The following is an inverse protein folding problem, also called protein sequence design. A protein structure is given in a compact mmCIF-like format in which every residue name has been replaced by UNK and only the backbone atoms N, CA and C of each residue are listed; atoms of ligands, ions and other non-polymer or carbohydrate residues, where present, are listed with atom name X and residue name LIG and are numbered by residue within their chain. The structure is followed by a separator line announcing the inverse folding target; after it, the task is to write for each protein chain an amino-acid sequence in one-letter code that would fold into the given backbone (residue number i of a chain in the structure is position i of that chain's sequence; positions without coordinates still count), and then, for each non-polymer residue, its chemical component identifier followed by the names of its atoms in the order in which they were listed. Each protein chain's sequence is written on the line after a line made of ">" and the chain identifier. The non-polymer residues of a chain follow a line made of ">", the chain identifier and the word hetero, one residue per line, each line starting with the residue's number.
data_IF_735205488061
#
_entry.id   IF_735205488061
#
_cell.length_a   1.000
_cell.length_b   1.000
_cell.length_c   1.000
_cell.angle_alpha   90.00
_cell.angle_beta   90.00
_cell.angle_gamma   90.00
#
_symmetry.space_group_name_H-M   'P 1'
#
loop_
_entity.id
_entity.type
_entity.pdbx_description
1 polymer ?
#
# COMPACT_ATOMS: atom_id res chain seq x y z
N UNK A 1 14.39 -14.60 -4.80
CA UNK A 1 14.26 -13.17 -4.61
C UNK A 1 13.26 -12.50 -3.82
N UNK A 2 12.72 -11.84 -2.61
CA UNK A 2 11.67 -11.20 -2.49
C UNK A 2 11.06 -10.27 -3.68
N UNK A 3 9.87 -10.86 -3.81
CA UNK A 3 9.18 -9.96 -4.78
C UNK A 3 7.94 -8.53 -4.60
N UNK A 4 8.59 -8.22 -3.28
CA UNK A 4 7.83 -7.43 -2.92
C UNK A 4 9.03 -6.46 -2.70
N UNK A 5 9.56 -4.96 -2.97
CA UNK A 5 9.94 -4.20 -2.31
C UNK A 5 9.35 -2.85 -1.45
N UNK A 6 10.12 -2.56 -0.21
CA UNK A 6 9.59 -1.62 0.34
C UNK A 6 10.21 -0.33 1.33
N UNK A 7 9.69 0.37 0.88
CA UNK A 7 10.35 1.79 1.92
C UNK A 7 9.03 2.44 2.56
N UNK A 8 9.84 3.04 3.96
CA UNK A 8 9.07 3.40 4.81
C UNK A 8 9.37 5.14 5.09
N UNK A 9 8.85 5.66 5.33
CA UNK A 9 9.08 7.00 5.59
C UNK A 9 7.95 7.69 6.87
N UNK A 10 8.39 8.60 7.77
CA UNK A 10 7.40 8.80 8.82
C UNK A 10 7.15 10.08 9.45
N UNK A 11 6.49 10.50 10.20
CA UNK A 11 6.76 11.38 11.47
C UNK A 11 6.05 11.08 12.73
N UNK A 12 5.96 11.85 13.81
CA UNK A 12 5.78 11.20 15.08
C UNK A 12 3.83 10.60 14.75
N UNK A 13 3.05 11.06 13.94
CA UNK A 13 2.24 10.65 13.95
C UNK A 13 1.51 10.10 12.51
N UNK A 14 2.29 10.06 11.78
CA UNK A 14 1.94 9.80 10.67
C UNK A 14 2.96 8.70 9.78
N UNK A 15 2.68 7.25 8.98
CA UNK A 15 3.28 6.45 8.59
C UNK A 15 2.79 6.68 6.66
N UNK A 16 3.81 6.58 6.14
CA UNK A 16 3.62 6.57 4.68
C UNK A 16 4.79 4.97 4.30
N UNK A 17 3.71 4.11 3.72
CA UNK A 17 4.87 3.27 3.37
C UNK A 17 4.31 2.77 1.85
N UNK A 18 5.57 2.87 0.96
CA UNK A 18 5.79 2.56 -0.39
C UNK A 18 6.37 0.68 -0.63
N UNK A 19 5.38 0.38 -1.56
CA UNK A 19 5.35 -1.04 -1.88
C UNK A 19 5.47 -1.24 -3.56
N UNK A 20 6.57 -2.28 -3.89
CA UNK A 20 7.04 -2.29 -5.54
C UNK A 20 6.70 -4.20 -5.43
N UNK A 21 5.27 -4.41 -5.86
CA UNK A 21 5.13 -5.62 -5.69
C UNK A 21 5.57 -5.69 -7.72
N UNK A 22 6.63 -6.72 -7.72
CA UNK A 22 7.46 -7.39 -8.86
C UNK A 22 6.72 -8.43 -9.44
N UNK A 23 6.00 -9.15 -8.93
CA UNK A 23 5.61 -10.68 -8.96
C UNK A 23 4.42 -10.22 -10.35
N UNK A 24 5.04 -11.14 -11.39
CA UNK A 24 4.42 -11.14 -12.29
C UNK A 24 2.94 -12.03 -12.54
N UNK A 25 2.83 -13.12 -11.75
CA UNK A 25 1.79 -14.13 -11.47
C UNK A 25 0.71 -14.50 -11.06
N UNK A 26 0.73 -13.20 -10.07
CA UNK A 26 0.01 -13.40 -8.69
C UNK A 26 -0.57 -12.16 -7.85
N UNK A 27 -0.92 -11.88 -7.01
CA UNK A 27 -1.45 -10.92 -5.77
C UNK A 27 -1.07 -11.48 -4.78
N UNK A 28 -0.28 -10.15 -4.18
CA UNK A 28 1.04 -10.50 -3.08
C UNK A 28 0.03 -10.27 -1.65
N UNK A 29 0.12 -10.84 -0.50
CA UNK A 29 -0.27 -10.71 0.56
C UNK A 29 0.97 -10.12 1.34
N UNK A 30 0.75 -8.40 2.36
CA UNK A 30 1.46 -8.13 3.14
C UNK A 30 0.78 -7.75 4.15
N UNK A 31 1.27 -8.34 5.32
CA UNK A 31 0.99 -8.41 6.91
C UNK A 31 2.28 -6.68 7.44
N UNK A 32 1.38 -5.77 7.83
CA UNK A 32 2.45 -4.63 8.52
C UNK A 32 2.26 -4.68 9.87
N UNK A 33 3.24 -5.07 10.63
CA UNK A 33 2.90 -5.15 11.63
C UNK A 33 3.48 -4.06 12.41
N UNK A 34 2.70 -3.26 13.26
CA UNK A 34 2.82 -1.47 13.73
C UNK A 34 2.92 -1.83 15.25
N UNK A 35 3.36 -2.97 15.76
CA UNK A 35 3.24 -2.89 17.52
C UNK A 35 3.85 -2.25 18.10
N UNK A 36 5.47 -2.17 17.52
CA UNK A 36 6.46 -1.19 17.92
C UNK A 36 5.94 0.48 18.34
N UNK A 37 5.12 0.81 17.69
CA UNK A 37 4.68 1.68 17.88
C UNK A 37 3.36 1.85 19.12
N UNK A 38 3.45 2.71 20.19
CA UNK A 38 3.04 3.01 21.12
C UNK A 38 1.49 3.56 20.91
N UNK A 39 1.25 4.49 19.68
CA UNK A 39 -0.06 5.07 19.59
C UNK A 39 -1.15 3.86 18.76
N UNK A 40 -2.24 3.85 18.55
CA UNK A 40 -3.23 3.50 17.84
C UNK A 40 -3.41 3.77 16.72
N UNK A 41 -3.96 3.16 15.50
CA UNK A 41 -4.10 3.60 14.08
C UNK A 41 -5.68 4.08 13.95
N UNK A 42 -5.47 5.50 13.78
CA UNK A 42 -6.95 6.45 13.61
C UNK A 42 -7.30 6.10 12.44
N UNK A 43 -7.05 6.55 11.35
CA UNK A 43 -7.42 5.59 9.99
C UNK A 43 -5.82 5.33 9.13
N UNK A 44 -6.24 4.57 7.69
CA UNK A 44 -5.50 3.97 6.97
C UNK A 44 -5.86 4.02 5.30
N UNK A 45 -5.48 4.08 4.52
CA UNK A 45 -5.76 4.09 3.01
C UNK A 45 -4.23 4.01 2.19
N UNK A 46 -5.25 2.94 1.32
CA UNK A 46 -4.33 2.19 -0.15
C UNK A 46 -4.52 2.83 -1.20
N UNK A 47 -3.32 3.60 -1.32
CA UNK A 47 -3.69 3.87 -3.44
C UNK A 47 -2.42 2.92 -4.15
N UNK A 48 -3.32 2.03 -4.63
CA UNK A 48 -2.65 0.94 -5.61
C UNK A 48 -2.35 1.81 -7.19
N UNK A 49 -1.58 1.53 -7.78
CA UNK A 49 -1.52 1.70 -9.48
C UNK A 49 -0.89 0.66 -10.06
N UNK A 50 -2.08 -0.82 -10.26
CA UNK A 50 -2.22 -1.83 -11.42
C UNK A 50 -1.91 -1.18 -12.61
N UNK A 51 -1.45 -2.33 -13.69
CA UNK A 51 -2.30 -2.29 -14.78
C UNK A 51 -1.71 -1.53 -16.05
N UNK A 52 -0.86 -0.63 -15.48
CA UNK A 52 -0.33 0.82 -16.96
C UNK A 52 0.70 0.05 -16.90
N UNK A 53 1.50 -0.94 -17.45
CA UNK A 53 3.13 -0.93 -18.06
C UNK A 53 3.08 -1.81 -19.38
N UNK A 54 1.77 -1.90 -20.22
CA UNK A 54 2.08 -1.44 -21.44
C UNK A 54 1.48 -0.59 -22.29
N UNK A 55 0.89 0.17 -21.14
CA UNK A 55 -0.19 1.67 -21.87
C UNK A 55 0.73 2.37 -21.66
N UNK A 56 1.23 2.65 -23.12
CA UNK A 56 2.33 3.97 -23.01
C UNK A 56 1.66 4.79 -24.16
N UNK A 57 1.59 6.06 -24.05
CA UNK A 57 0.90 7.28 -24.88
C UNK A 57 -0.09 7.14 -25.30
N UNK A 58 -1.19 7.18 -24.85
CA UNK A 58 -2.54 7.25 -25.79
C UNK A 58 -2.65 9.23 -25.48
N UNK A 59 -2.85 9.88 -26.58
CA UNK A 59 -3.24 11.22 -26.76
C UNK A 59 -4.87 10.98 -26.77
N UNK A 60 -5.80 11.73 -25.91
CA UNK A 60 -5.31 11.76 -24.41
C UNK A 60 -4.67 10.59 -23.75
N UNK A 61 -3.47 11.56 -22.79
CA UNK A 61 -3.37 10.36 -21.14
C UNK A 61 -4.73 9.92 -20.68
N UNK A 62 -5.02 8.18 -21.15
CA UNK A 62 -5.66 7.17 -20.59
C UNK A 62 -4.97 7.91 -18.88
N UNK A 63 -6.02 8.73 -17.83
CA UNK A 63 -5.80 8.84 -16.48
C UNK A 63 -5.32 7.45 -15.51
N UNK A 64 -3.95 7.40 -15.17
CA UNK A 64 -3.56 6.51 -14.49
C UNK A 64 -4.69 5.42 -13.79
N UNK A 65 -5.36 3.92 -13.86
CA UNK A 65 -5.73 3.34 -13.09
C UNK A 65 -5.30 3.16 -11.55
N UNK A 66 -5.43 4.47 -11.21
CA UNK A 66 -5.55 4.59 -9.89
C UNK A 66 -6.54 3.84 -9.24
N UNK A 67 -6.58 3.15 -9.07
CA UNK A 67 -7.52 2.25 -7.97
C UNK A 67 -7.23 3.07 -5.76
N UNK A 68 -8.30 3.57 -5.66
CA UNK A 68 -8.29 4.18 -3.90
C UNK A 68 -8.54 2.93 -3.79
N UNK A 69 -7.99 1.89 -2.65
CA UNK A 69 -8.82 1.58 -1.94
C UNK A 69 -8.90 1.85 -0.74
N UNK A 70 -10.09 2.68 0.37
CA UNK A 70 -10.29 3.29 1.22
C UNK A 70 -10.23 2.18 2.31
N UNK A 71 -9.75 0.94 2.10
CA UNK A 71 -10.21 -0.26 3.89
C UNK A 71 -8.82 -1.24 3.77
N UNK A 72 -7.73 -0.71 4.10
CA UNK A 72 -6.83 -2.04 4.58
C UNK A 72 -7.53 -2.59 5.32
N UNK A 73 -7.73 -4.01 5.26
CA UNK A 73 -8.04 -4.88 6.25
C UNK A 73 -7.67 -4.81 7.28
N UNK A 74 -7.40 -4.22 8.43
CA UNK A 74 -7.16 -4.58 9.57
C UNK A 74 -7.37 -5.71 10.49
N UNK A 75 -6.42 -6.21 10.27
CA UNK A 75 -6.38 -8.07 10.47
C UNK A 75 -6.64 -8.18 12.08
N UNK A 76 -6.31 -7.16 12.85
CA UNK A 76 -6.78 -7.37 14.50
C UNK A 76 -6.65 -6.01 15.23
N UNK A 77 -7.65 -5.90 16.54
CA UNK A 77 -7.52 -4.57 16.90
C UNK A 77 -6.12 -4.19 17.05
N UNK A 78 -6.12 -2.35 17.15
CA UNK A 78 -5.45 -2.07 16.46
C UNK A 78 -3.75 -1.66 15.87
N UNK A 79 -3.44 -2.92 15.71
CA UNK A 79 -1.95 -2.40 15.32
C UNK A 79 -1.35 -3.86 14.15
N UNK A 80 -2.43 -4.11 13.55
CA UNK A 80 -2.05 -5.21 12.67
C UNK A 80 -2.70 -4.85 11.22
N UNK A 81 -2.43 -4.49 10.13
CA UNK A 81 -2.72 -4.04 8.59
C UNK A 81 -2.48 -4.93 7.81
N UNK A 82 -2.94 -5.64 7.10
CA UNK A 82 -2.93 -6.55 5.99
C UNK A 82 -3.58 -5.69 4.96
N UNK A 83 -2.93 -6.56 3.47
CA UNK A 83 -3.13 -5.22 2.53
C UNK A 83 -3.14 -6.61 1.20
N UNK A 84 -3.42 -6.55 0.09
CA UNK A 84 -3.61 -7.37 -0.87
C UNK A 84 -2.87 -6.39 -2.16
N UNK A 85 -1.97 -6.66 -2.87
CA UNK A 85 -1.00 -5.99 -3.56
C UNK A 85 -1.39 -6.61 -4.86
N UNK A 86 -1.79 -5.76 -6.26
CA UNK A 86 -1.89 -7.19 -7.66
C UNK A 86 -0.48 -7.02 -8.02
N UNK A 87 -0.33 -7.63 -8.63
CA UNK A 87 0.47 -8.15 -9.82
C UNK A 87 1.06 -7.04 -10.14
N UNK A 88 2.88 -6.86 -10.48
CA UNK A 88 2.81 -5.63 -11.27
C UNK A 88 2.83 -4.44 -10.49
N UNK A 89 2.56 -3.98 -9.56
CA UNK A 89 1.74 -2.92 -8.73
C UNK A 89 2.90 -2.15 -7.89
N UNK A 90 2.24 -1.06 -7.65
CA UNK A 90 3.01 -0.07 -6.85
C UNK A 90 2.07 0.48 -6.13
N UNK A 91 2.16 0.87 -4.80
CA UNK A 91 1.31 1.02 -3.80
C UNK A 91 1.81 2.00 -2.94
N UNK A 92 0.75 2.92 -2.20
CA UNK A 92 1.42 3.80 -1.05
C UNK A 92 0.13 3.49 0.13
N UNK A 93 0.56 3.08 1.27
CA UNK A 93 -0.31 3.04 2.38
C UNK A 93 -0.04 4.08 3.18
N UNK A 94 -1.10 5.15 3.31
CA UNK A 94 -1.32 6.03 4.48
C UNK A 94 -1.59 5.73 5.52
N UNK A 95 -0.81 6.16 6.81
CA UNK A 95 -1.46 5.35 8.33
C UNK A 95 -1.17 6.62 8.84
N UNK A 96 -2.15 6.74 9.70
CA UNK A 96 -2.22 7.86 10.61
C UNK A 96 -2.94 7.18 12.02
N UNK A 97 -1.63 7.73 13.04
CA UNK A 97 -1.81 7.21 14.46
C UNK A 97 -2.48 8.58 15.70
N UNK A 98 -3.02 7.89 16.27
CA UNK A 98 -3.59 8.46 17.18
C UNK A 98 -2.73 8.35 18.55
N UNK A 99 -2.95 9.08 19.50
CA UNK A 99 -1.93 9.24 21.03
C UNK A 99 -2.70 7.80 22.06
#
# INVERSE_FOLDING_TARGET
>A
MPEIDVVTTGSENKITLFFINRNHADYSSVVIDLSPFKMSIDWSVLHVLSDALDDTNIDPARQPYMSISTDPVRADAERLIAIQLPERSVAALVIKLDE
#
